data_IF_654868340985
#
_entry.id   IF_654868340985
#
_cell.length_a   1.000
_cell.length_b   1.000
_cell.length_c   1.000
_cell.angle_alpha   90.00
_cell.angle_beta   90.00
_cell.angle_gamma   90.00
#
_symmetry.space_group_name_H-M   'P 1'
#
loop_
_entity.id
_entity.type
_entity.pdbx_description
1 polymer ?
#
# COMPACT_ATOMS: atom_id res chain seq x y z
N UNK A 1 11.39 -1.64 4.81
CA UNK A 1 12.09 -0.40 4.12
C UNK A 1 11.46 0.92 5.24
N UNK A 2 12.02 1.78 5.77
CA UNK A 2 11.94 2.64 6.66
C UNK A 2 11.63 3.82 5.60
N UNK A 3 10.74 4.88 5.17
CA UNK A 3 10.57 6.13 4.74
C UNK A 3 10.52 7.27 5.40
N UNK A 4 10.67 7.66 4.78
CA UNK A 4 10.68 9.21 5.31
C UNK A 4 9.85 10.08 4.60
N UNK A 5 8.51 11.25 4.72
CA UNK A 5 7.99 11.64 3.85
C UNK A 5 9.12 12.85 3.30
N UNK A 6 8.80 13.37 2.22
CA UNK A 6 9.29 14.62 1.34
C UNK A 6 8.36 15.64 1.89
N UNK A 7 9.32 17.09 2.73
CA UNK A 7 8.60 17.81 2.71
C UNK A 7 8.60 18.67 1.24
N UNK A 8 7.80 18.41 0.70
CA UNK A 8 7.65 19.94 -0.40
C UNK A 8 6.18 20.27 -1.04
N UNK A 9 5.83 20.96 -1.24
CA UNK A 9 4.17 21.41 -1.30
C UNK A 9 4.25 22.11 -3.64
N UNK A 10 3.48 21.48 -4.23
CA UNK A 10 2.59 21.56 -5.64
C UNK A 10 3.84 22.24 -6.64
N UNK A 11 3.67 21.81 -7.56
CA UNK A 11 2.76 22.91 -8.57
C UNK A 11 2.25 21.89 -10.01
N UNK A 12 1.23 22.11 -10.62
CA UNK A 12 0.24 21.62 -12.23
C UNK A 12 1.24 22.33 -13.20
N UNK A 13 0.38 21.33 -14.04
CA UNK A 13 0.49 21.80 -15.81
C UNK A 13 -0.91 21.07 -16.54
N UNK A 14 -1.50 21.78 -16.70
CA UNK A 14 -2.49 21.25 -17.89
C UNK A 14 -1.79 21.65 -19.34
N UNK A 15 -2.57 20.80 -20.04
CA UNK A 15 -2.47 21.02 -22.14
C UNK A 15 -2.34 19.49 -22.65
N UNK A 16 -2.88 19.54 -23.39
CA UNK A 16 -4.41 19.08 -24.24
C UNK A 16 -4.34 18.57 -25.43
N UNK A 17 -5.61 17.38 -25.73
CA UNK A 17 -5.95 16.73 -27.16
C UNK A 17 -4.83 16.66 -28.41
N UNK A 18 -4.79 15.46 -28.79
CA UNK A 18 -5.60 15.40 -30.08
C UNK A 18 -5.61 13.45 -30.38
N UNK A 19 -6.93 13.38 -30.74
CA UNK A 19 -7.41 12.01 -31.16
C UNK A 19 -6.51 11.96 -32.99
N UNK A 20 -7.07 10.26 -33.16
CA UNK A 20 -6.77 10.04 -34.40
C UNK A 20 -7.84 9.03 -34.44
N UNK A 21 -9.01 8.70 -34.81
CA UNK A 21 -9.91 7.48 -35.37
C UNK A 21 -9.06 6.81 -36.41
N UNK A 22 -8.69 5.26 -36.21
CA UNK A 22 -8.54 4.70 -37.45
C UNK A 22 -9.27 3.71 -37.04
N UNK A 23 -10.63 3.28 -38.27
CA UNK A 23 -11.10 2.43 -38.86
C UNK A 23 -10.30 1.63 -39.29
N UNK A 24 -9.85 0.55 -39.38
CA UNK A 24 -9.71 -0.89 -40.37
C UNK A 24 -8.85 -2.26 -39.85
N UNK A 25 -10.07 -2.88 -40.56
CA UNK A 25 -10.35 -4.31 -40.70
C UNK A 25 -10.45 -4.93 -39.58
N UNK A 26 -11.54 -6.13 -39.12
CA UNK A 26 -12.04 -7.06 -38.69
C UNK A 26 -10.94 -8.35 -39.30
N UNK A 27 -9.93 -8.45 -39.18
CA UNK A 27 -9.12 -9.82 -38.46
C UNK A 27 -9.85 -10.38 -37.39
N UNK A 28 -9.96 -11.71 -37.24
CA UNK A 28 -10.55 -12.31 -36.12
C UNK A 28 -8.78 -12.58 -35.35
N UNK A 29 -9.10 -11.48 -34.21
CA UNK A 29 -7.89 -11.70 -33.42
C UNK A 29 -8.23 -13.52 -32.70
N UNK A 30 -7.59 -14.42 -32.98
CA UNK A 30 -7.49 -15.77 -31.88
C UNK A 30 -6.28 -14.78 -30.66
N UNK A 31 -7.11 -14.65 -29.84
CA UNK A 31 -6.57 -13.79 -28.44
C UNK A 31 -6.17 -15.47 -27.99
N UNK A 32 -4.99 -15.63 -28.55
CA UNK A 32 -3.84 -16.68 -27.55
C UNK A 32 -3.79 -16.17 -25.94
N UNK A 33 -4.85 -16.38 -25.26
CA UNK A 33 -4.78 -16.29 -24.15
C UNK A 33 -3.52 -17.02 -23.46
N UNK A 34 -2.35 -17.09 -23.74
CA UNK A 34 -1.33 -17.02 -22.91
C UNK A 34 -0.77 -15.93 -21.83
N UNK A 35 -2.15 -15.42 -21.63
CA UNK A 35 -1.93 -14.76 -20.51
C UNK A 35 -1.89 -15.34 -18.92
N UNK A 36 -0.87 -15.78 -18.56
CA UNK A 36 -1.02 -16.42 -16.79
C UNK A 36 -1.58 -15.38 -16.25
N UNK A 37 -3.05 -14.57 -16.43
CA UNK A 37 -3.64 -14.37 -15.08
C UNK A 37 -3.69 -15.61 -14.10
N UNK A 38 -3.54 -14.47 -12.86
CA UNK A 38 -3.82 -15.34 -11.78
C UNK A 38 -5.68 -15.85 -12.16
N UNK A 39 -5.70 -16.97 -10.97
CA UNK A 39 -7.34 -17.65 -11.04
C UNK A 39 -7.57 -17.95 -9.56
N UNK A 40 -8.50 -17.19 -9.66
CA UNK A 40 -9.42 -17.82 -8.17
C UNK A 40 -8.89 -16.46 -7.28
N UNK A 41 -9.53 -17.23 -5.74
CA UNK A 41 -9.55 -15.90 -4.68
C UNK A 41 -8.33 -16.83 -3.93
N UNK A 42 -7.49 -16.13 -3.37
CA UNK A 42 -6.37 -16.02 -2.41
C UNK A 42 -6.68 -15.76 -1.20
N UNK A 43 -6.41 -16.48 -0.08
CA UNK A 43 -5.51 -15.84 0.93
C UNK A 43 -4.89 -16.39 1.99
N UNK A 44 -3.74 -15.15 2.18
CA UNK A 44 -2.79 -14.23 2.50
C UNK A 44 -2.88 -14.26 4.19
N UNK A 45 -1.70 -14.57 4.74
CA UNK A 45 -1.32 -14.56 6.62
C UNK A 45 -0.31 -13.14 5.81
N UNK A 46 -0.50 -11.77 6.51
CA UNK A 46 1.00 -11.11 6.39
C UNK A 46 1.47 -11.17 7.72
N UNK A 47 3.10 -11.12 8.37
CA UNK A 47 3.13 -11.32 9.45
C UNK A 47 4.27 -10.23 9.63
N UNK A 48 4.33 -9.75 10.22
CA UNK A 48 5.01 -8.18 10.27
C UNK A 48 5.87 -8.16 11.83
N UNK A 49 7.38 -8.22 11.48
CA UNK A 49 8.45 -8.53 12.65
C UNK A 49 9.26 -7.45 12.67
N UNK A 50 8.77 -7.11 13.64
CA UNK A 50 10.10 -6.01 14.39
C UNK A 50 11.30 -6.24 14.81
N UNK A 51 12.33 -5.69 14.65
CA UNK A 51 13.29 -5.96 15.36
C UNK A 51 14.39 -4.70 16.24
N UNK A 52 13.40 -3.62 16.03
CA UNK A 52 13.88 -2.04 16.81
C UNK A 52 13.60 -1.93 18.24
N UNK A 53 15.60 -2.32 17.99
CA UNK A 53 15.75 -1.89 19.60
C UNK A 53 16.81 -1.44 19.99
N UNK A 54 16.93 -0.93 21.17
CA UNK A 54 18.19 -0.18 21.60
C UNK A 54 19.31 -0.64 21.67
N UNK A 55 19.48 -2.46 21.46
CA UNK A 55 20.64 -2.99 21.08
C UNK A 55 21.11 -3.11 19.28
N UNK A 56 19.84 -3.12 18.47
CA UNK A 56 20.22 -3.38 16.98
C UNK A 56 20.20 -1.87 16.40
N UNK A 57 19.78 -1.01 17.32
CA UNK A 57 19.45 0.66 16.94
C UNK A 57 19.45 1.56 18.01
N UNK A 58 21.14 1.40 18.44
CA UNK A 58 20.94 2.60 19.60
C UNK A 58 20.92 3.77 19.46
N UNK A 59 21.12 4.46 18.32
CA UNK A 59 21.33 5.96 18.41
C UNK A 59 19.71 6.64 18.43
N UNK A 60 19.57 7.40 19.61
CA UNK A 60 17.73 8.11 19.95
C UNK A 60 16.88 7.20 19.97
N UNK A 61 17.03 5.80 20.29
CA UNK A 61 16.01 4.72 20.42
C UNK A 61 15.72 5.59 21.93
N UNK A 62 13.96 5.54 21.52
CA UNK A 62 13.28 5.77 22.68
C UNK A 62 12.79 4.52 23.75
N UNK A 63 13.24 3.82 25.11
CA UNK A 63 12.95 2.77 25.01
C UNK A 63 11.56 2.19 26.04
N UNK A 64 11.20 3.43 26.67
CA UNK A 64 9.89 4.04 27.17
C UNK A 64 8.25 4.12 25.94
N UNK A 65 8.54 4.69 24.70
CA UNK A 65 7.90 4.59 23.36
C UNK A 65 7.94 4.14 22.38
N UNK A 66 8.66 3.36 22.30
CA UNK A 66 9.11 3.01 20.76
C UNK A 66 8.39 1.86 20.27
N UNK A 67 7.25 2.06 19.32
CA UNK A 67 5.82 1.53 18.70
C UNK A 67 5.47 1.81 17.34
N UNK A 68 4.84 0.79 16.66
CA UNK A 68 3.94 1.14 15.90
C UNK A 68 2.78 1.24 15.67
N UNK A 69 1.70 1.84 14.51
CA UNK A 69 0.39 2.28 14.80
C UNK A 69 0.24 1.34 14.07
N UNK A 70 -1.18 0.82 13.95
CA UNK A 70 -2.05 -0.04 13.39
C UNK A 70 -1.18 -0.47 12.03
N UNK A 71 -0.99 -1.89 11.70
CA UNK A 71 -0.63 -2.33 10.17
C UNK A 71 -2.44 -2.49 9.04
N UNK A 72 -1.94 -1.16 8.57
CA UNK A 72 -3.09 -0.69 7.49
C UNK A 72 -3.04 -0.74 6.18
N UNK A 73 -3.99 -1.01 5.21
CA UNK A 73 -3.80 -1.39 3.78
C UNK A 73 -4.92 -1.47 3.54
N UNK A 74 -4.55 -1.93 2.21
CA UNK A 74 -5.79 -2.40 0.99
C UNK A 74 -4.76 -3.38 -0.06
N UNK A 75 -6.03 -3.87 -0.60
CA UNK A 75 -6.05 -5.30 -1.76
C UNK A 75 -6.21 -4.05 -2.71
N UNK A 76 -5.65 -4.16 -3.89
CA UNK A 76 -5.90 -3.02 -5.13
C UNK A 76 -5.31 -3.54 -6.50
N UNK A 77 -6.04 -2.93 -7.59
CA UNK A 77 -6.09 -2.92 -8.72
C UNK A 77 -4.20 -2.51 -8.78
N UNK A 78 -3.64 -3.09 -9.98
CA UNK A 78 -2.25 -2.76 -10.30
C UNK A 78 -2.06 -1.07 -10.93
N UNK A 79 -2.79 -0.26 -11.05
CA UNK A 79 -2.52 1.39 -11.21
C UNK A 79 -2.86 1.87 -10.04
N UNK A 80 -3.27 1.24 -9.05
CA UNK A 80 -3.22 2.17 -7.60
C UNK A 80 -2.25 2.48 -6.89
N UNK A 81 -1.77 3.06 -6.53
CA UNK A 81 -0.48 3.26 -5.38
C UNK A 81 -0.39 4.61 -4.51
N UNK A 82 -0.79 3.88 -3.26
CA UNK A 82 -1.27 4.61 -2.17
C UNK A 82 0.05 5.88 -1.71
N UNK A 83 1.25 4.98 -1.66
CA UNK A 83 2.34 6.02 -1.60
C UNK A 83 3.22 5.54 -2.46
N UNK A 84 4.47 5.90 -2.75
CA UNK A 84 5.35 5.86 -3.45
C UNK A 84 6.89 6.70 -2.92
N UNK A 85 7.85 6.13 -2.90
CA UNK A 85 9.29 6.54 -2.21
C UNK A 85 9.18 8.00 -3.70
N UNK A 86 9.77 8.95 -2.76
CA UNK A 86 9.98 10.34 -3.78
C UNK A 86 8.91 10.95 -4.03
N UNK A 87 7.53 10.57 -3.90
CA UNK A 87 6.44 10.91 -4.36
C UNK A 87 5.79 11.79 -2.85
N UNK A 88 5.24 12.79 -3.62
CA UNK A 88 4.60 13.41 -2.40
C UNK A 88 3.13 12.77 -1.87
N UNK A 89 3.45 12.65 -0.25
CA UNK A 89 2.21 11.83 0.25
C UNK A 89 0.72 12.39 0.34
N UNK A 90 -0.12 11.91 0.31
CA UNK A 90 -1.54 12.62 0.51
C UNK A 90 -1.55 12.64 1.98
N UNK A 91 -3.34 13.27 1.90
CA UNK A 91 -3.58 13.30 3.62
C UNK A 91 -3.44 12.25 4.31
N UNK A 92 -4.21 11.67 3.21
CA UNK A 92 -4.77 9.91 4.52
C UNK A 92 -3.52 9.46 4.78
N UNK A 93 -2.25 8.79 3.89
CA UNK A 93 -0.61 8.57 4.19
C UNK A 93 -0.48 9.83 5.51
N UNK A 94 -0.08 10.80 5.38
CA UNK A 94 0.36 11.85 6.38
C UNK A 94 -0.35 11.66 7.46
N UNK A 95 -1.52 11.35 7.62
CA UNK A 95 -2.26 11.15 9.04
C UNK A 95 -1.87 10.09 9.77
N UNK A 96 -1.83 8.75 8.68
CA UNK A 96 -1.03 7.27 9.64
C UNK A 96 0.59 8.07 10.07
N UNK A 97 1.13 8.45 8.91
CA UNK A 97 2.67 8.23 9.73
C UNK A 97 2.99 9.28 10.66
N UNK A 98 2.19 10.73 10.57
CA UNK A 98 2.56 11.24 11.29
C UNK A 98 1.57 11.21 13.29
N UNK A 99 0.54 10.47 12.94
CA UNK A 99 -0.15 10.27 14.20
C UNK A 99 -1.14 9.03 14.61
N UNK A 100 -0.31 7.98 13.37
CA UNK A 100 -0.88 6.53 13.44
C UNK A 100 -2.49 6.60 13.17
N UNK A 101 -3.17 7.47 13.14
CA UNK A 101 -3.91 7.46 12.60
C UNK A 101 -4.81 7.11 11.35
N UNK A 102 -5.86 6.32 11.46
CA UNK A 102 -5.93 5.33 9.84
C UNK A 102 -7.37 5.83 9.21
N UNK A 103 -8.24 6.40 10.11
CA UNK A 103 -9.62 6.87 9.21
C UNK A 103 -9.77 7.60 8.26
N UNK A 104 -8.95 8.35 7.48
CA UNK A 104 -8.86 9.08 6.11
C UNK A 104 -8.55 7.65 5.17
N UNK A 105 -7.54 7.37 5.92
CA UNK A 105 -6.87 5.90 4.85
C UNK A 105 -8.20 5.18 4.76
N UNK A 106 -9.15 4.41 5.93
CA UNK A 106 -9.90 3.56 5.85
C UNK A 106 -11.33 4.32 4.42
N UNK A 107 -11.52 5.97 5.04
CA UNK A 107 -12.69 5.74 3.95
C UNK A 107 -12.07 6.35 2.60
N UNK A 108 -11.01 6.15 2.22
CA UNK A 108 -10.12 6.54 0.90
C UNK A 108 -10.32 4.73 0.34
N UNK A 109 -9.99 3.96 1.11
CA UNK A 109 -9.78 2.53 0.54
C UNK A 109 -11.40 2.14 0.36
N UNK A 110 -12.43 2.04 1.24
CA UNK A 110 -13.68 1.94 1.41
C UNK A 110 -14.90 2.79 0.07
N UNK A 111 -13.79 3.83 -0.42
CA UNK A 111 -14.80 4.70 -1.74
C UNK A 111 -13.97 3.76 -2.75
N UNK A 112 -13.04 3.38 -2.61
CA UNK A 112 -12.37 2.76 -3.59
C UNK A 112 -13.15 1.64 -4.15
N UNK A 113 -13.37 0.70 -2.74
CA UNK A 113 -13.84 -0.76 -2.69
C UNK A 113 -15.42 -0.47 -3.67
N UNK A 114 -16.16 0.65 -3.85
CA UNK A 114 -17.19 0.96 -4.31
C UNK A 114 -17.28 1.12 -5.71
N UNK A 115 -16.31 1.71 -5.78
CA UNK A 115 -15.99 1.98 -7.36
C UNK A 115 -15.02 1.05 -8.04
N UNK A 116 -14.71 -0.10 -7.56
CA UNK A 116 -14.08 -1.24 -7.91
C UNK A 116 -12.82 -0.92 -8.41
N UNK A 117 -11.84 -0.66 -7.55
CA UNK A 117 -10.41 -0.10 -7.46
C UNK A 117 -9.97 -0.64 -6.83
N UNK A 118 -10.48 -1.41 -5.12
CA UNK A 118 -9.98 -1.86 -4.54
C UNK A 118 -10.83 -3.00 -4.27
N UNK A 119 -10.26 -4.49 -3.19
CA UNK A 119 -10.77 -5.75 -3.25
C UNK A 119 -11.14 -5.68 -1.78
N UNK A 120 -10.57 -5.02 -1.07
CA UNK A 120 -10.45 -4.96 0.76
C UNK A 120 -9.75 -3.91 1.89
N UNK A 121 -9.96 -3.09 2.31
CA UNK A 121 -9.66 -2.57 3.49
C UNK A 121 -8.80 -3.80 4.12
N UNK A 122 -7.81 -3.47 4.97
CA UNK A 122 -6.71 -4.38 5.56
C UNK A 122 -6.50 -3.39 7.23
N UNK A 123 -6.95 -4.04 8.43
CA UNK A 123 -7.19 -3.64 9.53
C UNK A 123 -6.13 -4.36 10.43
N UNK A 124 -4.83 -4.56 10.37
CA UNK A 124 -4.20 -5.46 11.83
C UNK A 124 -3.78 -4.55 12.73
N UNK A 125 -3.55 -5.52 13.75
CA UNK A 125 -3.18 -4.94 14.95
C UNK A 125 -1.91 -4.10 14.86
N UNK A 126 -1.97 -2.69 16.39
CA UNK A 126 -0.68 -2.14 16.65
C UNK A 126 0.24 -2.92 16.79
N UNK A 127 1.35 -3.00 16.78
CA UNK A 127 2.89 -3.43 18.17
C UNK A 127 3.33 -2.45 18.84
N UNK A 128 2.57 -2.44 20.13
CA UNK A 128 3.43 -1.53 21.78
C UNK A 128 4.37 -1.55 21.74
N UNK A 129 5.45 -2.29 21.10
CA UNK A 129 6.59 -2.12 21.80
C UNK A 129 7.61 -2.18 20.14
N UNK A 130 9.26 -1.46 20.60
CA UNK A 130 9.77 -1.61 19.53
C UNK A 130 10.44 -3.17 18.48
N UNK A 131 10.04 -4.23 19.40
CA UNK A 131 10.10 -5.30 18.78
C UNK A 131 9.37 -6.02 19.46
N UNK A 132 8.75 -7.46 18.25
CA UNK A 132 7.71 -8.38 18.43
C UNK A 132 6.96 -8.70 16.80
N UNK A 133 6.19 -9.28 16.88
CA UNK A 133 5.29 -9.61 15.93
C UNK A 133 4.26 -9.90 15.82
N UNK A 134 3.42 -8.97 14.90
CA UNK A 134 2.13 -9.15 14.55
C UNK A 134 1.94 -9.93 13.09
N UNK A 135 0.64 -10.35 13.22
CA UNK A 135 0.01 -10.54 12.15
C UNK A 135 -1.57 -10.42 11.70
N UNK A 136 -1.94 -10.06 10.66
CA UNK A 136 -3.29 -10.38 9.79
C UNK A 136 -3.48 -10.67 8.52
N UNK A 137 -4.25 -10.96 8.77
CA UNK A 137 -5.01 -11.87 6.91
C UNK A 137 -6.00 -11.12 6.28
N UNK A 138 -5.71 -11.49 5.21
CA UNK A 138 -6.40 -10.57 3.90
C UNK A 138 -6.86 -11.47 2.56
N UNK A 139 -7.88 -11.01 1.86
CA UNK A 139 -7.85 -12.04 0.66
C UNK A 139 -7.41 -10.76 -0.40
N UNK A 140 -6.45 -11.67 -1.65
CA UNK A 140 -6.56 -10.86 -2.94
C UNK A 140 -7.34 -11.51 -3.99
N UNK A 141 -7.84 -11.44 -4.81
CA UNK A 141 -8.12 -11.70 -6.36
C UNK A 141 -7.62 -11.22 -7.56
N UNK A 142 -7.61 -11.99 -9.02
CA UNK A 142 -6.75 -11.57 -10.00
C UNK A 142 -7.10 -10.04 -10.50
N UNK A 143 -7.82 -9.54 -10.09
CA UNK A 143 -8.18 -8.18 -10.10
C UNK A 143 -7.78 -6.80 -9.06
N UNK A 144 -7.72 -7.35 -8.27
CA UNK A 144 -7.23 -6.57 -6.98
C UNK A 144 -5.69 -7.50 -6.31
N UNK A 145 -5.23 -7.63 -7.02
CA UNK A 145 -3.65 -8.52 -7.24
C UNK A 145 -2.34 -7.46 -6.33
N UNK A 146 -2.46 -6.42 -6.26
CA UNK A 146 -1.45 -5.61 -5.28
C UNK A 146 -2.07 -5.42 -4.12
N UNK A 147 -1.03 -5.48 -3.23
CA UNK A 147 -0.99 -5.11 -1.88
C UNK A 147 -0.45 -4.16 -1.58
N UNK A 148 -0.79 -3.06 -0.90
CA UNK A 148 -0.10 -1.94 0.03
C UNK A 148 -0.53 -2.22 1.37
N UNK A 149 0.77 -1.55 2.09
CA UNK A 149 0.76 -1.97 3.98
C UNK A 149 1.28 -0.85 3.90
N UNK A 150 0.47 0.18 5.35
CA UNK A 150 1.72 1.15 6.09
C UNK A 150 1.45 1.09 7.58
N UNK A 151 2.57 1.43 8.05
CA UNK A 151 2.19 1.80 9.58
C UNK A 151 3.30 2.36 10.28
N UNK A 152 3.17 3.22 10.97
CA UNK A 152 3.51 4.52 11.80
C UNK A 152 4.89 4.10 12.10
N UNK A 153 6.33 4.43 12.22
CA UNK A 153 7.24 3.93 13.55
C UNK A 153 7.34 5.59 14.70
N UNK A 154 7.13 4.89 15.94
CA UNK A 154 6.65 6.40 16.70
C UNK A 154 7.50 5.84 18.21
N UNK A 155 7.92 6.81 18.58
CA UNK A 155 8.24 8.44 18.00
C UNK A 155 8.72 8.50 16.95
N UNK A 156 8.32 9.64 16.13
CA UNK A 156 8.65 10.22 14.95
C UNK A 156 8.21 11.63 14.23
N UNK A 157 8.69 12.20 13.39
CA UNK A 157 7.73 13.23 12.77
C UNK A 157 6.78 12.44 12.23
N UNK A 158 7.21 11.48 11.24
CA UNK A 158 6.55 11.31 10.09
C UNK A 158 7.14 9.90 9.04
N UNK A 159 7.74 8.96 10.19
CA UNK A 159 8.23 7.89 9.73
C UNK A 159 7.23 7.16 9.74
N UNK A 160 7.30 5.98 8.50
CA UNK A 160 6.90 4.71 8.85
C UNK A 160 7.48 3.80 8.00
N UNK A 161 6.92 2.04 8.19
CA UNK A 161 7.60 1.20 7.09
C UNK A 161 6.10 0.63 6.48
N UNK A 162 6.49 0.16 5.54
CA UNK A 162 4.98 -0.82 4.54
C UNK A 162 5.65 -1.32 3.23
N UNK A 163 4.71 -1.66 2.55
CA UNK A 163 5.22 -2.33 1.02
C UNK A 163 3.65 -1.35 -0.04
N UNK A 164 4.37 -0.86 -0.79
CA UNK A 164 3.37 -0.06 -2.06
C UNK A 164 3.60 -1.28 -3.23
N UNK A 165 1.97 -1.41 -3.26
CA UNK A 165 1.65 -2.30 -4.90
C UNK A 165 2.29 -3.12 -4.93
N UNK A 166 2.94 -4.07 -4.10
CA UNK A 166 3.19 -5.26 -3.86
C UNK A 166 2.60 -6.35 -5.16
N UNK A 167 2.75 -7.25 -6.32
CA UNK A 167 2.28 -7.93 -6.59
C UNK A 167 2.38 -9.43 -5.84
N UNK A 168 0.60 -9.62 -5.71
CA UNK A 168 0.56 -10.94 -4.97
C UNK A 168 0.63 -11.69 -6.48
N UNK A 169 0.43 -11.63 -7.26
CA UNK A 169 0.06 -12.84 -8.73
C UNK A 169 1.84 -12.83 -9.16
N UNK A 170 2.18 -13.95 -8.89
CA UNK A 170 3.26 -14.25 -9.61
C UNK A 170 3.23 -15.24 -10.37
N UNK A 171 3.58 -15.46 -11.33
CA UNK A 171 4.35 -16.27 -12.47
C UNK A 171 2.80 -17.32 -12.92
N UNK A 172 1.81 -16.88 -12.59
CA UNK A 172 0.30 -17.28 -13.04
C UNK A 172 0.34 -19.00 -13.65
N UNK A 173 -0.22 -19.80 -12.33
CA UNK A 173 -0.60 -21.09 -12.51
C UNK A 173 -1.86 -22.06 -12.12
#
# INVERSE_FOLDING_TARGET
>A
MIFNMPDTKTMSHVVLLSGILGLSACSALQKSDTHMACEGHAQYQVTYESIWSEETFPIEYPPSDAHYSKLVGATHLPQITPWQEGQKASEAITLVAEKGQNYKLKNCVEWLIKVDKAGSYIDGPDLNTGTGIITTQFSATPEFSCLSLISMIAPSLDWFVGVSALPLCVNGA
#
